data_IF_180689751070
#
_entry.id   IF_180689751070
#
_cell.length_a   1.000
_cell.length_b   1.000
_cell.length_c   1.000
_cell.angle_alpha   90.00
_cell.angle_beta   90.00
_cell.angle_gamma   90.00
#
_symmetry.space_group_name_H-M   'P 1'
#
loop_
_entity.id
_entity.type
_entity.pdbx_description
1 polymer ?
#
# COMPACT_ATOMS: atom_id res chain seq x y z
N UNK A 1 -16.94 14.48 -2.14
CA UNK A 1 -16.81 12.55 -2.14
C UNK A 1 -18.08 12.07 -2.54
N UNK A 2 -18.05 10.94 -3.14
CA UNK A 2 -19.65 10.46 -4.11
C UNK A 2 -19.33 8.74 -3.84
N UNK A 3 -20.39 8.51 -3.62
CA UNK A 3 -20.30 6.73 -3.50
C UNK A 3 -21.64 5.99 -4.49
N UNK A 4 -20.98 5.01 -4.73
CA UNK A 4 -21.97 4.81 -5.85
C UNK A 4 -22.55 3.15 -5.94
N UNK A 5 -23.32 2.84 -6.31
CA UNK A 5 -23.36 1.70 -5.87
C UNK A 5 -24.97 0.99 -5.69
N UNK A 6 -25.12 -0.33 -5.07
CA UNK A 6 -26.59 -0.73 -5.42
C UNK A 6 -27.20 0.17 -3.54
N UNK A 7 -28.27 0.59 -3.48
CA UNK A 7 -29.14 1.69 -2.91
C UNK A 7 -28.65 0.77 -1.45
N UNK A 8 -29.29 -0.73 -1.22
CA UNK A 8 -29.00 -1.26 0.27
C UNK A 8 -27.23 -1.43 0.79
N UNK A 9 -26.58 -0.96 -0.48
CA UNK A 9 -25.40 -1.00 0.44
C UNK A 9 -24.77 0.16 0.39
N UNK A 10 -25.49 1.56 -0.21
CA UNK A 10 -25.07 2.44 0.58
C UNK A 10 -25.72 3.22 1.68
N UNK A 11 -26.63 2.49 2.06
CA UNK A 11 -27.66 2.71 3.27
C UNK A 11 -26.62 2.08 4.37
N UNK A 12 -25.92 1.15 4.17
CA UNK A 12 -24.86 0.92 4.85
C UNK A 12 -24.03 1.38 4.98
N UNK A 13 -23.22 2.60 4.30
CA UNK A 13 -22.10 3.28 4.28
C UNK A 13 -22.30 4.07 5.47
N UNK A 14 -21.33 4.49 6.47
CA UNK A 14 -21.20 5.27 7.23
C UNK A 14 -20.09 5.91 6.99
N UNK A 15 -20.05 7.32 7.20
CA UNK A 15 -19.45 8.38 6.82
C UNK A 15 -19.20 9.24 8.33
N UNK A 16 -18.06 9.28 8.61
CA UNK A 16 -17.64 9.82 10.19
C UNK A 16 -16.03 10.63 9.62
N UNK A 17 -16.69 11.99 10.45
CA UNK A 17 -15.24 12.95 10.60
C UNK A 17 -14.73 13.30 11.63
N UNK A 18 -13.62 12.87 12.34
CA UNK A 18 -12.90 13.56 13.60
C UNK A 18 -12.14 14.43 13.04
N UNK A 19 -12.31 16.00 13.25
CA UNK A 19 -11.36 16.88 13.20
C UNK A 19 -10.33 16.33 11.52
N UNK A 20 -9.44 16.04 11.37
CA UNK A 20 -8.79 15.67 10.37
C UNK A 20 -8.94 14.44 9.61
N UNK A 21 -9.86 13.38 10.22
CA UNK A 21 -9.38 11.97 10.13
C UNK A 21 -11.18 11.58 9.53
N UNK A 22 -10.78 11.22 8.38
CA UNK A 22 -11.96 10.49 7.72
C UNK A 22 -11.87 9.04 8.03
N UNK A 23 -13.39 8.43 8.45
CA UNK A 23 -13.64 7.18 8.37
C UNK A 23 -14.66 6.80 7.66
N UNK A 24 -14.51 5.80 6.80
CA UNK A 24 -15.18 5.28 5.67
C UNK A 24 -15.90 4.04 6.17
N UNK A 25 -17.09 3.34 6.87
CA UNK A 25 -17.57 2.25 7.14
C UNK A 25 -18.02 1.71 6.92
N UNK A 26 -18.62 0.10 6.42
CA UNK A 26 -19.82 -0.46 5.94
C UNK A 26 -20.46 -1.50 7.54
N UNK A 27 -21.64 -0.68 7.67
CA UNK A 27 -21.63 -1.54 9.00
C UNK A 27 -21.98 -2.60 9.23
N UNK A 28 -21.48 -3.93 10.00
CA UNK A 28 -21.89 -4.98 9.88
C UNK A 28 -22.95 -6.23 10.16
N UNK A 29 -24.17 -5.16 9.43
CA UNK A 29 -25.52 -5.31 9.17
C UNK A 29 -25.98 -6.27 8.43
N UNK A 30 -25.58 -7.60 8.17
CA UNK A 30 -26.28 -8.83 7.34
C UNK A 30 -25.75 -9.63 6.17
N UNK A 31 -25.34 -10.87 6.79
CA UNK A 31 -24.72 -11.71 5.46
C UNK A 31 -24.94 -11.94 4.30
N UNK A 32 -26.51 -11.14 4.64
CA UNK A 32 -27.55 -11.29 2.81
C UNK A 32 -26.38 -9.70 1.46
N UNK A 33 -25.59 -9.63 2.50
CA UNK A 33 -25.05 -8.30 1.56
C UNK A 33 -23.74 -8.77 0.42
N UNK A 34 -23.27 -10.15 0.40
CA UNK A 34 -21.82 -10.53 -0.08
C UNK A 34 -22.52 -11.08 -1.50
N UNK A 35 -23.45 -10.69 -1.93
CA UNK A 35 -24.16 -11.07 -3.43
C UNK A 35 -24.52 -9.93 -4.23
N UNK A 36 -24.53 -8.35 -3.58
CA UNK A 36 -24.66 -7.52 -4.16
C UNK A 36 -23.31 -6.52 -4.83
N UNK A 37 -23.09 -6.10 -6.03
CA UNK A 37 -22.57 -5.75 -6.61
C UNK A 37 -22.09 -4.41 -5.91
N UNK A 38 -20.54 -4.43 -5.09
CA UNK A 38 -19.76 -3.61 -4.35
C UNK A 38 -19.79 -1.96 -4.84
N UNK A 39 -19.43 -1.62 -3.63
CA UNK A 39 -19.66 0.11 -3.79
C UNK A 39 -18.46 0.77 -4.45
N UNK A 40 -18.20 1.61 -4.67
CA UNK A 40 -17.29 2.75 -5.26
C UNK A 40 -17.38 4.03 -4.72
N UNK A 41 -16.31 4.24 -4.12
CA UNK A 41 -15.99 5.23 -3.52
C UNK A 41 -15.27 6.31 -4.12
N UNK A 42 -15.76 7.61 -4.56
CA UNK A 42 -14.71 8.60 -5.17
C UNK A 42 -14.35 9.98 -4.05
N UNK A 43 -13.37 9.76 -3.63
CA UNK A 43 -13.03 11.09 -2.82
C UNK A 43 -11.88 12.01 -2.74
N UNK A 44 -12.22 13.04 -3.23
CA UNK A 44 -10.86 14.11 -3.14
C UNK A 44 -10.34 14.24 -1.87
N UNK A 45 -9.14 14.92 -1.73
CA UNK A 45 -8.11 15.44 -0.90
C UNK A 45 -7.57 16.13 -1.19
N UNK A 46 -7.38 17.00 -0.20
CA UNK A 46 -6.46 18.48 -0.72
C UNK A 46 -4.53 18.01 0.26
N UNK A 47 -4.96 17.38 1.42
CA UNK A 47 -3.63 16.45 1.79
C UNK A 47 -3.92 15.35 2.67
N UNK A 48 -3.19 14.73 2.70
CA UNK A 48 -2.93 12.91 2.98
C UNK A 48 -1.85 12.45 3.67
N UNK A 49 -2.02 12.36 4.78
CA UNK A 49 -1.18 12.24 5.72
C UNK A 49 -0.79 10.42 6.20
N UNK A 50 -2.23 9.95 6.24
CA UNK A 50 -2.36 8.37 6.47
C UNK A 50 -3.36 7.99 6.01
N UNK A 51 -3.65 6.62 5.35
CA UNK A 51 -4.41 6.10 4.76
C UNK A 51 -4.43 4.48 5.26
N UNK A 52 -5.10 4.21 6.11
CA UNK A 52 -5.76 2.68 6.46
C UNK A 52 -7.10 2.31 5.85
N UNK A 53 -6.69 1.15 5.16
CA UNK A 53 -7.51 0.36 4.57
C UNK A 53 -7.44 -1.12 5.30
N UNK A 54 -8.67 -1.43 6.40
CA UNK A 54 -9.67 -2.85 6.55
C UNK A 54 -10.35 -3.51 5.93
N UNK A 55 -10.34 -4.99 5.64
CA UNK A 55 -11.42 -5.15 4.69
C UNK A 55 -10.93 -5.77 3.46
N UNK A 56 -12.31 -5.60 2.93
CA UNK A 56 -11.94 -6.45 1.00
C UNK A 56 -12.55 -5.36 0.44
N UNK A 57 -11.43 -4.72 -0.84
CA UNK A 57 -11.55 -4.17 -1.36
C UNK A 57 -10.36 -3.66 -2.41
N UNK A 58 -10.65 -2.40 -3.53
CA UNK A 58 -9.69 -2.10 -4.41
C UNK A 58 -9.45 -0.54 -3.93
N UNK A 59 -8.22 0.09 -4.17
CA UNK A 59 -7.75 1.48 -3.98
C UNK A 59 -6.89 2.10 -4.69
N UNK A 60 -7.33 3.05 -5.45
CA UNK A 60 -6.63 3.76 -6.90
C UNK A 60 -6.51 5.53 -6.80
N UNK A 61 -5.47 6.08 -7.23
CA UNK A 61 -5.57 6.97 -6.88
C UNK A 61 -5.65 7.16 -8.49
N UNK A 62 -6.28 8.27 -9.08
CA UNK A 62 -6.68 8.80 -10.41
C UNK A 62 -5.58 9.96 -11.10
N UNK A 63 -4.93 10.52 -10.14
CA UNK A 63 -4.07 11.10 -10.84
C UNK A 63 -2.94 10.98 -9.09
N UNK A 64 -1.67 11.33 -9.75
CA UNK A 64 -0.63 11.53 -9.11
C UNK A 64 -0.85 12.41 -7.33
N UNK A 65 -0.24 12.34 -6.64
CA UNK A 65 -0.76 12.56 -4.98
C UNK A 65 0.72 13.09 -4.87
N UNK A 66 0.47 14.68 -4.49
CA UNK A 66 1.46 15.80 -4.12
C UNK A 66 1.72 15.59 -2.06
N UNK A 67 2.68 14.80 -1.70
CA UNK A 67 2.35 14.52 -0.50
C UNK A 67 3.90 15.08 0.51
N UNK A 68 3.80 15.18 1.83
CA UNK A 68 5.20 15.44 2.53
C UNK A 68 5.80 13.73 3.07
N UNK A 69 4.99 13.59 4.74
CA UNK A 69 4.99 12.23 5.09
C UNK A 69 3.94 11.60 4.68
N UNK A 70 3.78 10.62 4.11
CA UNK A 70 2.58 9.58 4.26
C UNK A 70 2.89 8.27 4.74
N UNK A 71 1.82 8.09 5.42
CA UNK A 71 1.95 6.73 6.21
C UNK A 71 0.97 5.43 5.35
N UNK A 72 0.53 4.52 4.43
CA UNK A 72 0.38 3.53 4.05
C UNK A 72 0.11 2.33 4.99
N UNK A 73 -1.36 1.54 5.37
CA UNK A 73 -1.68 0.44 6.66
C UNK A 73 -2.45 0.03 5.67
N UNK A 74 -2.18 -1.25 5.44
CA UNK A 74 -3.17 -2.14 4.50
C UNK A 74 -3.10 -3.70 5.69
N UNK A 75 -4.54 -3.66 6.22
CA UNK A 75 -5.14 -4.58 6.80
C UNK A 75 -6.35 -5.11 5.72
N UNK A 76 -6.29 -6.60 5.38
CA UNK A 76 -6.91 -6.93 4.45
C UNK A 76 -7.24 -7.91 2.91
N UNK A 77 -7.65 -7.82 2.20
CA UNK A 77 -7.95 -8.41 1.02
C UNK A 77 -7.83 -7.58 0.03
N UNK A 78 -7.09 -7.23 -1.22
CA UNK A 78 -7.46 -6.78 -2.30
C UNK A 78 -6.58 -5.79 -3.27
N UNK A 79 -6.42 -4.77 -3.81
CA UNK A 79 -5.48 -4.04 -4.51
C UNK A 79 -5.19 -2.81 -4.11
N UNK A 80 -3.99 -2.40 -4.43
CA UNK A 80 -3.80 -1.02 -3.84
C UNK A 80 -3.11 -0.52 -5.08
N UNK A 81 -3.60 0.44 -5.73
CA UNK A 81 -2.62 1.36 -6.57
C UNK A 81 -2.14 2.75 -6.68
N UNK A 82 -1.34 3.16 -6.49
CA UNK A 82 -0.79 4.47 -5.99
C UNK A 82 0.12 5.28 -7.05
N UNK A 83 0.08 6.10 -7.51
CA UNK A 83 1.10 7.35 -8.04
C UNK A 83 1.04 8.48 -6.92
N UNK A 84 2.40 8.58 -6.70
CA UNK A 84 2.49 10.12 -5.47
C UNK A 84 3.85 10.28 -5.64
N UNK A 85 3.83 11.75 -5.74
CA UNK A 85 5.01 12.68 -5.16
C UNK A 85 5.24 12.62 -3.58
N UNK A 86 6.51 12.19 -2.91
CA UNK A 86 6.44 12.22 -1.38
C UNK A 86 8.08 12.49 -0.91
N UNK A 87 7.75 13.18 0.16
CA UNK A 87 8.97 13.29 1.26
C UNK A 87 9.61 12.06 1.80
N UNK A 88 8.24 11.50 2.07
CA UNK A 88 8.24 9.84 2.59
C UNK A 88 7.20 9.09 2.72
N UNK A 89 7.50 8.16 2.64
CA UNK A 89 6.58 7.10 2.18
C UNK A 89 6.82 5.90 3.26
N UNK A 90 5.64 5.32 4.00
CA UNK A 90 6.00 4.65 5.28
C UNK A 90 4.93 3.73 4.58
N UNK A 91 4.74 2.36 4.17
CA UNK A 91 4.05 1.38 4.17
C UNK A 91 4.35 0.40 4.73
N UNK A 92 3.17 -0.44 5.76
CA UNK A 92 3.06 -1.05 6.54
C UNK A 92 1.79 -2.27 6.44
N UNK A 93 1.88 -3.04 5.80
CA UNK A 93 1.02 -4.29 4.91
C UNK A 93 1.40 -5.58 5.63
N UNK A 94 0.05 -5.81 6.69
CA UNK A 94 -0.14 -6.93 7.23
C UNK A 94 -1.96 -7.79 5.88
N UNK A 95 -1.48 -7.80 4.68
CA UNK A 95 -2.06 -7.76 3.41
C UNK A 95 -2.35 -8.96 2.81
N UNK A 96 -3.43 -9.28 2.49
CA UNK A 96 -3.30 -10.48 1.34
C UNK A 96 -3.87 -9.85 -0.04
N UNK A 97 -2.76 -9.42 -0.83
CA UNK A 97 -3.15 -9.41 -2.16
C UNK A 97 -1.92 -8.72 -3.38
N UNK A 98 -2.39 -7.51 -3.63
CA UNK A 98 -1.44 -6.55 -4.29
C UNK A 98 -0.85 -5.03 -4.43
N UNK A 99 0.21 -4.74 -3.56
CA UNK A 99 0.42 -3.27 -3.96
C UNK A 99 1.08 -2.88 -5.04
N UNK A 100 0.66 -1.49 -5.64
CA UNK A 100 1.58 -1.01 -6.75
C UNK A 100 1.88 0.66 -6.18
N UNK A 101 2.95 0.96 -6.08
CA UNK A 101 3.45 1.99 -6.27
C UNK A 101 4.09 2.64 -7.00
N UNK A 102 4.14 3.95 -7.40
CA UNK A 102 4.74 4.60 -8.44
C UNK A 102 4.79 5.86 -8.08
N UNK A 103 6.05 6.92 -8.55
CA UNK A 103 6.19 8.12 -9.20
C UNK A 103 8.03 8.30 -8.37
N UNK A 104 7.83 8.94 -7.22
CA UNK A 104 8.99 9.88 -6.90
C UNK A 104 8.90 9.45 -5.44
N UNK A 105 9.76 9.16 -4.33
CA UNK A 105 9.64 9.21 -3.19
C UNK A 105 11.56 9.57 -2.69
N UNK A 106 11.96 10.76 -1.66
CA UNK A 106 12.91 10.92 -1.17
C UNK A 106 13.34 9.67 0.05
N UNK A 107 12.34 9.11 0.56
CA UNK A 107 12.53 7.79 1.62
C UNK A 107 11.58 6.57 1.18
N UNK A 108 11.21 5.67 1.17
CA UNK A 108 10.98 4.89 1.36
C UNK A 108 10.93 3.96 2.12
N UNK A 109 9.89 3.52 3.23
CA UNK A 109 10.22 2.05 4.38
C UNK A 109 8.95 1.53 3.88
N UNK A 110 9.32 0.44 3.84
CA UNK A 110 8.18 -0.42 3.02
C UNK A 110 8.55 -1.86 4.37
N UNK A 111 7.28 -2.21 5.07
CA UNK A 111 7.11 -3.07 5.88
C UNK A 111 6.47 -4.25 5.56
N UNK A 112 6.85 -5.55 4.82
CA UNK A 112 5.63 -6.33 4.39
C UNK A 112 5.19 -8.03 5.19
N UNK A 113 4.29 -8.35 6.29
CA UNK A 113 4.05 -9.52 6.68
C UNK A 113 3.37 -10.44 6.08
N UNK A 114 2.51 -9.64 5.14
CA UNK A 114 1.14 -10.39 4.67
C UNK A 114 1.78 -10.98 3.45
N UNK A 115 0.37 -11.45 3.06
CA UNK A 115 0.97 -12.78 1.45
C UNK A 115 0.28 -11.82 0.17
N UNK A 116 0.99 -11.82 -0.75
CA UNK A 116 1.03 -11.09 -1.74
C UNK A 116 2.60 -10.73 -2.63
N UNK A 117 2.17 -9.73 -3.71
CA UNK A 117 2.98 -9.05 -4.37
C UNK A 117 3.24 -7.47 -4.06
N UNK A 118 4.17 -7.00 -4.04
CA UNK A 118 4.33 -5.56 -4.23
C UNK A 118 5.26 -5.04 -4.98
N UNK A 119 4.68 -4.38 -5.77
CA UNK A 119 5.45 -4.05 -7.01
C UNK A 119 5.55 -2.04 -7.16
N UNK A 120 6.71 -1.97 -5.90
CA UNK A 120 7.61 -0.17 -6.27
C UNK A 120 8.36 -0.02 -7.36
N UNK A 121 8.73 -1.07 -8.41
CA UNK A 121 9.60 -1.01 -8.95
C UNK A 121 9.84 0.11 -9.99
N UNK A 122 8.49 0.72 -10.09
CA UNK A 122 8.22 2.16 -10.57
C UNK A 122 8.09 3.65 -9.72
N UNK A 123 8.60 3.64 -8.17
CA UNK A 123 8.66 4.72 -7.35
C UNK A 123 10.23 4.70 -7.44
N UNK A 124 10.68 5.74 -7.48
CA UNK A 124 11.66 5.95 -8.03
C UNK A 124 12.12 6.61 -6.57
N UNK A 125 12.85 6.34 -5.32
CA UNK A 125 13.64 6.69 -4.05
C UNK A 125 14.80 6.58 -4.29
N UNK A 126 15.31 7.90 -3.36
CA UNK A 126 16.64 8.07 -2.70
C UNK A 126 17.31 7.16 -1.67
N UNK A 127 16.50 6.66 -0.62
CA UNK A 127 16.87 5.88 0.49
C UNK A 127 15.62 4.92 -0.02
N UNK A 128 15.98 3.61 0.82
CA UNK A 128 15.33 2.34 0.65
C UNK A 128 15.22 1.63 1.79
N UNK A 129 14.32 1.49 3.08
CA UNK A 129 14.39 0.36 4.01
C UNK A 129 13.26 -0.46 3.71
N UNK A 130 13.62 -1.65 3.31
CA UNK A 130 12.47 -3.05 2.74
C UNK A 130 12.74 -4.13 4.09
N UNK A 131 11.60 -4.30 4.70
CA UNK A 131 11.66 -5.80 5.32
C UNK A 131 10.46 -6.47 4.99
N UNK A 132 10.59 -7.53 4.34
CA UNK A 132 10.07 -8.76 3.98
C UNK A 132 10.15 -10.22 4.54
N UNK A 133 8.61 -9.70 5.85
CA UNK A 133 8.97 -11.46 6.51
C UNK A 133 7.31 -12.25 5.77
N UNK A 134 6.86 -11.61 4.48
CA UNK A 134 5.69 -12.26 4.56
C UNK A 134 5.87 -13.44 3.45
N UNK A 135 5.04 -13.29 2.68
CA UNK A 135 4.99 -14.55 1.62
C UNK A 135 4.68 -13.86 0.18
N UNK A 136 5.72 -13.97 -0.86
CA UNK A 136 5.70 -12.98 -2.11
C UNK A 136 6.79 -12.93 -2.80
N UNK A 137 6.22 -11.99 -3.55
CA UNK A 137 7.61 -10.92 -4.47
C UNK A 137 7.40 -9.45 -3.90
N UNK A 138 8.52 -8.98 -4.02
CA UNK A 138 8.63 -7.78 -3.87
C UNK A 138 9.81 -7.01 -4.55
N UNK A 139 9.10 -5.80 -5.57
CA UNK A 139 10.33 -5.01 -6.14
C UNK A 139 10.21 -3.47 -5.67
N UNK A 140 11.55 -2.92 -5.60
CA UNK A 140 11.73 -1.52 -5.36
C UNK A 140 12.59 -1.14 -6.79
N UNK A 141 12.66 0.31 -6.41
CA UNK A 141 13.84 1.06 -7.44
C UNK A 141 14.00 2.18 -6.19
N UNK A 142 15.81 1.40 -5.97
CA UNK A 142 16.55 2.70 -5.37
C UNK A 142 17.47 3.13 -6.52
N UNK A 143 18.14 4.30 -6.03
CA UNK A 143 19.13 5.63 -6.67
C UNK A 143 20.12 5.74 -5.72
N UNK A 144 19.54 5.41 -4.13
CA UNK A 144 20.76 6.07 -3.26
C UNK A 144 20.94 4.70 -2.45
N UNK A 145 20.80 5.25 -0.89
CA UNK A 145 20.91 4.37 0.13
C UNK A 145 19.80 3.18 0.00
N UNK A 146 20.44 1.66 0.07
CA UNK A 146 19.67 0.75 0.06
C UNK A 146 19.29 -0.78 1.37
N UNK A 147 18.77 -0.26 2.28
CA UNK A 147 18.69 -1.47 3.25
C UNK A 147 17.53 -2.62 3.55
N UNK A 148 18.49 -3.95 3.45
CA UNK A 148 16.92 -5.10 3.05
C UNK A 148 17.25 -6.14 4.19
N UNK A 149 16.11 -6.52 4.30
CA UNK A 149 15.86 -7.99 5.22
C UNK A 149 14.68 -8.39 5.25
N UNK A 150 15.10 -10.46 4.59
CA UNK A 150 13.86 -10.77 4.17
C UNK A 150 13.96 -12.39 5.14
N UNK A 151 12.97 -12.14 5.58
CA UNK A 151 12.86 -13.12 6.33
C UNK A 151 11.40 -14.26 5.85
N UNK A 152 11.01 -13.51 5.12
CA UNK A 152 10.13 -14.32 4.90
C UNK A 152 10.10 -15.28 3.63
N UNK A 153 9.06 -15.62 2.70
CA UNK A 153 9.02 -16.88 1.92
C UNK A 153 8.70 -15.89 0.10
N UNK A 154 9.82 -16.00 -0.37
CA UNK A 154 9.47 -15.44 -1.64
C UNK A 154 11.14 -14.57 -2.62
N UNK A 155 10.24 -13.81 -3.16
CA UNK A 155 11.34 -12.96 -4.17
C UNK A 155 11.22 -11.63 -3.61
N UNK A 156 12.79 -10.77 -3.43
CA UNK A 156 13.07 -9.60 -3.76
C UNK A 156 13.71 -9.21 -4.19
N UNK A 157 13.63 -8.48 -5.11
CA UNK A 157 14.46 -7.71 -6.64
C UNK A 157 14.15 -6.24 -6.06
N UNK A 158 15.52 -5.80 -6.52
CA UNK A 158 15.52 -4.33 -6.95
C UNK A 158 16.33 -3.56 -8.07
N UNK A 159 15.95 -2.87 -8.35
CA UNK A 159 16.79 -2.19 -9.87
C UNK A 159 17.38 -0.63 -9.55
N UNK A 160 17.55 -0.07 -10.09
CA UNK A 160 18.49 1.32 -10.02
C UNK A 160 20.24 1.21 -9.89
N UNK A 161 21.13 2.10 -9.26
CA UNK A 161 22.10 1.79 -8.88
C UNK A 161 22.38 2.20 -7.18
N UNK A 162 21.91 1.39 -6.35
CA UNK A 162 21.71 1.54 -4.90
C UNK A 162 23.48 1.38 -4.38
N UNK A 163 23.68 2.09 -3.10
CA UNK A 163 24.50 1.98 -2.13
C UNK A 163 23.84 1.14 -1.02
N UNK A 164 24.13 -0.48 -1.16
CA UNK A 164 23.42 -1.43 -0.15
C UNK A 164 24.27 -1.30 0.52
N UNK A 165 23.90 -0.33 2.03
CA UNK A 165 24.20 -0.14 3.49
C UNK A 165 23.89 -1.36 3.84
N UNK A 166 23.39 -2.29 4.00
CA UNK A 166 22.72 -3.40 4.61
C UNK A 166 21.72 -4.79 3.80
N UNK A 167 22.05 -5.84 3.91
CA UNK A 167 21.35 -6.82 3.47
C UNK A 167 21.52 -8.24 4.53
N UNK A 168 20.68 -8.44 4.62
CA UNK A 168 20.26 -10.26 5.53
C UNK A 168 19.19 -10.64 4.82
N UNK A 169 19.31 -11.67 4.61
CA UNK A 169 18.20 -13.10 4.15
C UNK A 169 18.19 -14.41 5.17
N UNK A 170 17.34 -13.84 5.62
CA UNK A 170 17.46 -15.43 6.85
C UNK A 170 15.72 -16.61 6.29
N UNK A 171 15.23 -15.96 5.79
CA UNK A 171 14.18 -16.35 5.01
C UNK A 171 14.31 -17.98 4.09
N UNK A 172 13.54 -18.49 3.22
CA UNK A 172 13.16 -19.15 2.05
C UNK A 172 13.01 -18.23 1.32
N UNK A 173 13.86 -16.97 1.09
CA UNK A 173 13.79 -16.17 0.17
C UNK A 173 15.39 -15.72 -0.84
N UNK A 174 14.59 -15.32 -1.66
CA UNK A 174 15.99 -14.65 -2.67
C UNK A 174 16.00 -13.08 -3.14
N UNK A 175 16.85 -12.76 -3.24
CA UNK A 175 17.25 -11.59 -3.36
C UNK A 175 17.97 -11.40 -5.04
N UNK A 176 16.93 -10.66 -6.02
CA UNK A 176 17.47 -10.86 -7.27
C UNK A 176 17.74 -9.22 -7.46
N UNK A 177 18.89 -9.04 -8.07
CA UNK A 177 19.70 -7.84 -8.36
C UNK A 177 19.63 -7.27 -9.56
N UNK A 178 19.06 -6.66 -10.20
CA UNK A 178 19.01 -6.31 -11.75
C UNK A 178 19.24 -4.51 -11.90
#
# INVERSE_FOLDING_TARGET
MTIEGHPDLISLFQVKQRGDLLELHISEKDSRTFNKKGAKVNLKVAGLSEMEFEGAGNIATVNPLDLNDFRLIGRGVGKVNMELEADHVDADLNFVGSLTLKGVARELTLINEGIGNIDASKLIAQKVELVSGGIGKVAVHCEGELSLEVDGIGTVSYTGNPTVVHEKVNGIGKVNRN
#
